data_IF_165422710467
#
_entry.id   IF_165422710467
#
_cell.length_a   1.000
_cell.length_b   1.000
_cell.length_c   1.000
_cell.angle_alpha   90.00
_cell.angle_beta   90.00
_cell.angle_gamma   90.00
#
_symmetry.space_group_name_H-M   'P 1'
#
loop_
_entity.id
_entity.type
_entity.pdbx_description
1 polymer ?
#
# COMPACT_ATOMS: atom_id res chain seq x y z
N UNK A 1 3.87 -29.71 -5.58
CA UNK A 1 3.92 -28.65 -4.85
C UNK A 1 5.06 -27.63 -4.49
N UNK A 2 4.78 -27.05 -5.89
CA UNK A 2 6.46 -25.79 -6.17
C UNK A 2 6.15 -24.54 -6.67
N UNK A 3 4.88 -24.52 -6.24
CA UNK A 3 4.95 -22.83 -6.50
C UNK A 3 4.73 -21.61 -5.35
N UNK A 4 4.93 -21.74 -4.39
CA UNK A 4 4.80 -20.92 -3.08
C UNK A 4 6.44 -20.20 -2.70
N UNK A 5 7.19 -20.72 -2.73
CA UNK A 5 8.73 -20.65 -2.63
C UNK A 5 9.49 -19.62 -3.45
N UNK A 6 9.38 -19.09 -4.62
CA UNK A 6 9.56 -18.30 -5.38
C UNK A 6 8.93 -16.74 -4.92
N UNK A 7 8.00 -16.91 -5.17
CA UNK A 7 6.85 -15.79 -4.46
C UNK A 7 7.50 -15.36 -3.26
N UNK A 8 7.12 -15.90 -2.08
CA UNK A 8 7.66 -15.61 -0.78
C UNK A 8 9.65 -14.93 -0.65
N UNK A 9 10.41 -15.52 -1.28
CA UNK A 9 11.43 -15.30 -2.09
C UNK A 9 11.75 -13.86 -2.26
N UNK A 10 10.83 -13.72 -3.76
CA UNK A 10 10.76 -12.78 -3.84
C UNK A 10 10.15 -11.36 -3.20
N UNK A 11 9.07 -11.70 -2.31
CA UNK A 11 8.35 -10.90 -1.18
C UNK A 11 9.94 -10.78 -0.29
N UNK A 12 10.46 -11.54 0.24
CA UNK A 12 11.69 -10.90 1.27
C UNK A 12 12.54 -10.43 0.50
N UNK A 13 12.93 -10.70 -0.50
CA UNK A 13 14.13 -10.10 -0.88
C UNK A 13 13.88 -8.56 -1.50
N UNK A 14 12.74 -8.15 -1.89
CA UNK A 14 12.15 -6.79 -2.14
C UNK A 14 12.01 -6.34 -0.47
N UNK A 15 11.21 -7.03 0.15
CA UNK A 15 11.42 -6.21 1.53
C UNK A 15 12.57 -5.75 2.51
N UNK A 16 13.69 -6.47 2.25
CA UNK A 16 14.92 -6.69 2.98
C UNK A 16 15.57 -5.32 1.84
N UNK A 17 14.75 -4.81 1.03
CA UNK A 17 15.50 -4.13 0.10
C UNK A 17 14.94 -2.79 0.34
N UNK A 18 13.87 -2.43 0.53
CA UNK A 18 13.04 -1.11 0.60
C UNK A 18 13.15 -0.96 2.02
N UNK A 19 13.34 -2.09 3.04
CA UNK A 19 13.68 -1.49 4.91
C UNK A 19 15.01 -1.13 4.96
N UNK A 20 15.95 -1.70 4.47
CA UNK A 20 17.48 -1.69 4.60
C UNK A 20 18.23 -1.22 3.74
N UNK A 21 18.36 -1.20 2.47
CA UNK A 21 19.15 -1.37 1.38
C UNK A 21 18.54 -1.21 0.22
N UNK A 22 17.85 0.47 -0.11
CA UNK A 22 17.01 1.15 -1.04
C UNK A 22 17.55 1.11 -2.06
N UNK A 23 18.90 1.24 -2.00
CA UNK A 23 20.25 1.68 -2.98
C UNK A 23 19.88 0.28 -4.18
N UNK A 24 19.64 -1.18 -3.49
CA UNK A 24 19.83 -1.85 -4.35
C UNK A 24 18.36 -2.29 -5.28
N UNK A 25 16.59 -1.57 -4.68
CA UNK A 25 15.94 -1.77 -5.42
C UNK A 25 15.98 -1.59 -6.93
N UNK A 26 16.67 -0.74 -7.58
CA UNK A 26 16.85 -0.27 -9.35
C UNK A 26 17.10 -1.73 -9.66
N UNK A 27 17.74 -2.49 -8.94
CA UNK A 27 18.81 -4.05 -9.60
C UNK A 27 18.23 -4.95 -9.15
N UNK A 28 17.44 -4.76 -8.18
CA UNK A 28 16.79 -6.13 -8.20
C UNK A 28 14.92 -5.73 -9.03
N UNK A 29 14.48 -4.80 -9.49
CA UNK A 29 13.05 -4.79 -10.33
C UNK A 29 13.73 -4.53 -11.85
N UNK A 30 15.33 -4.68 -11.84
CA UNK A 30 15.67 -4.61 -13.50
C UNK A 30 16.00 -6.08 -13.86
N UNK A 31 16.49 -6.99 -13.13
CA UNK A 31 16.62 -8.35 -12.62
C UNK A 31 15.04 -9.02 -13.21
N UNK A 32 14.30 -8.46 -12.11
CA UNK A 32 12.57 -9.23 -12.27
C UNK A 32 11.60 -8.20 -11.77
N UNK A 33 11.37 -7.64 -12.85
CA UNK A 33 9.91 -6.56 -12.25
C UNK A 33 8.46 -6.86 -11.63
N UNK A 34 8.64 -8.28 -12.00
CA UNK A 34 7.41 -9.19 -11.26
C UNK A 34 7.56 -9.67 -9.99
N UNK A 35 8.99 -9.16 -9.17
CA UNK A 35 8.89 -9.17 -7.58
C UNK A 35 8.47 -8.28 -6.79
N UNK A 36 8.13 -6.82 -7.63
CA UNK A 36 6.92 -5.70 -6.78
C UNK A 36 6.05 -6.37 -6.40
N UNK A 37 5.21 -7.52 -7.05
CA UNK A 37 4.19 -7.99 -7.25
C UNK A 37 3.95 -9.31 -6.33
N UNK A 38 5.27 -9.73 -5.57
CA UNK A 38 5.42 -11.06 -4.81
C UNK A 38 5.07 -10.56 -3.60
N UNK A 39 4.11 -11.57 -3.13
CA UNK A 39 2.90 -11.40 -1.85
C UNK A 39 3.97 -12.44 -0.79
N UNK A 40 3.62 -11.85 0.25
CA UNK A 40 4.31 -12.88 1.52
C UNK A 40 2.62 -14.17 1.74
N UNK A 41 2.78 -14.34 2.85
CA UNK A 41 1.80 -15.70 3.26
C UNK A 41 0.89 -15.02 3.98
N UNK A 42 0.39 -14.12 3.89
CA UNK A 42 -0.89 -13.40 3.79
C UNK A 42 -1.49 -12.61 2.65
N UNK A 43 -0.82 -12.87 1.47
CA UNK A 43 -1.19 -12.64 0.33
C UNK A 43 -0.83 -10.80 -0.32
N UNK A 44 -0.38 -10.47 1.16
CA UNK A 44 0.64 -8.64 0.96
C UNK A 44 1.24 -8.41 0.34
N UNK A 45 1.49 -7.86 -0.57
CA UNK A 45 2.47 -6.99 -1.62
C UNK A 45 3.36 -6.20 -0.86
N UNK A 46 4.50 -6.29 -1.12
CA UNK A 46 5.25 -4.93 -0.18
C UNK A 46 5.02 -3.43 -0.32
N UNK A 47 4.28 -3.16 -1.04
CA UNK A 47 3.43 -1.81 -0.97
C UNK A 47 2.57 -1.73 -0.42
N UNK A 48 1.66 -2.79 -0.14
CA UNK A 48 0.67 -3.45 0.53
C UNK A 48 0.53 -3.11 2.23
N UNK A 49 2.00 -3.96 2.36
CA UNK A 49 2.34 -3.66 3.80
C UNK A 49 3.08 -2.17 4.32
N UNK A 50 4.11 -1.84 3.50
CA UNK A 50 4.37 -0.30 3.70
C UNK A 50 2.97 0.58 3.91
N UNK A 51 1.76 0.48 3.34
CA UNK A 51 0.64 1.00 2.87
C UNK A 51 0.31 1.13 4.45
N UNK A 52 0.22 -0.18 5.29
CA UNK A 52 -0.69 -0.70 6.16
C UNK A 52 0.32 0.29 7.37
N UNK A 53 1.72 0.21 7.26
CA UNK A 53 2.02 0.86 7.99
C UNK A 53 2.32 2.62 8.48
N UNK A 54 1.95 3.15 7.07
CA UNK A 54 2.24 4.02 7.42
C UNK A 54 3.13 4.82 6.34
N UNK A 55 4.65 4.60 5.78
CA UNK A 55 5.70 4.75 5.69
C UNK A 55 5.91 5.32 4.10
N UNK A 56 5.05 6.55 4.12
CA UNK A 56 5.23 7.08 2.82
C UNK A 56 6.11 7.33 2.16
N UNK A 57 7.18 7.50 2.36
CA UNK A 57 8.37 7.52 1.79
C UNK A 57 8.83 5.99 0.83
N UNK A 58 8.33 5.07 1.54
CA UNK A 58 8.68 3.65 1.10
C UNK A 58 7.68 3.69 0.24
N UNK A 59 6.23 3.62 0.33
CA UNK A 59 5.28 3.64 -0.62
C UNK A 59 5.78 4.58 -1.63
N UNK A 60 6.15 5.41 -1.62
CA UNK A 60 6.80 6.20 -2.82
C UNK A 60 7.87 5.61 -3.40
N UNK A 61 9.08 5.29 -3.20
CA UNK A 61 9.93 4.52 -3.53
C UNK A 61 9.90 3.14 -4.42
N UNK A 62 9.05 2.75 -3.99
CA UNK A 62 7.98 1.19 -4.73
C UNK A 62 7.17 2.02 -5.46
N UNK A 63 6.26 2.71 -5.98
CA UNK A 63 5.37 3.38 -6.77
C UNK A 63 6.55 4.31 -8.17
N UNK A 64 7.56 5.06 -7.38
CA UNK A 64 8.43 5.47 -8.31
C UNK A 64 9.57 4.16 -8.96
N UNK A 65 9.26 3.20 -8.93
CA UNK A 65 10.18 1.67 -9.27
C UNK A 65 9.04 1.27 -9.47
N UNK A 66 8.21 1.35 -10.38
CA UNK A 66 6.58 0.29 -10.74
C UNK A 66 6.02 -0.52 -10.46
N UNK A 67 5.80 -0.30 -8.42
CA UNK A 67 5.11 -1.02 -7.72
C UNK A 67 3.29 -0.48 -8.32
N UNK A 68 2.29 -1.43 -8.30
CA UNK A 68 1.07 -0.95 -8.55
C UNK A 68 0.67 -0.81 -7.92
N UNK A 69 0.28 0.87 -7.85
CA UNK A 69 -0.99 0.74 -6.36
C UNK A 69 -2.57 0.10 -6.81
N UNK A 70 -3.03 -0.04 -6.09
CA UNK A 70 -4.19 -1.06 -6.02
C UNK A 70 -5.53 -0.39 -4.70
N UNK A 71 -6.57 -0.80 -4.49
CA UNK A 71 -7.90 -0.58 -3.77
C UNK A 71 -6.72 -1.63 -2.34
N UNK A 72 -6.43 -2.59 -2.40
CA UNK A 72 -6.39 -3.06 -0.91
C UNK A 72 -4.56 -1.84 -0.32
N UNK A 73 -3.94 -1.57 -1.13
CA UNK A 73 -2.75 -0.76 -0.76
C UNK A 73 -3.68 0.78 0.03
N UNK A 74 -4.26 1.18 -0.34
CA UNK A 74 -5.66 2.14 0.10
C UNK A 74 -6.19 1.36 1.36
N UNK A 75 -7.16 0.57 1.13
CA UNK A 75 -7.55 -0.07 2.57
C UNK A 75 -6.76 -0.29 3.40
N UNK A 76 -5.79 -0.69 3.46
CA UNK A 76 -4.80 -0.66 4.74
C UNK A 76 -4.08 0.56 5.12
N UNK A 77 -3.89 1.58 4.42
CA UNK A 77 -3.52 2.80 4.13
C UNK A 77 -4.48 3.35 5.26
N UNK A 78 -6.01 3.39 4.71
CA UNK A 78 -7.29 3.93 4.94
C UNK A 78 -7.52 3.47 6.32
N UNK A 79 -7.48 2.19 6.91
CA UNK A 79 -7.49 1.34 8.05
C UNK A 79 -7.42 1.90 9.20
N UNK A 80 -5.69 2.36 8.99
CA UNK A 80 -5.20 3.12 9.85
C UNK A 80 -4.96 4.57 10.23
N UNK A 81 -5.53 5.22 8.95
CA UNK A 81 -5.78 6.76 8.99
C UNK A 81 -4.48 7.36 8.38
N UNK A 82 -3.63 6.55 7.49
CA UNK A 82 -2.52 7.28 6.63
C UNK A 82 -2.52 8.05 5.61
N UNK A 83 -3.22 9.02 6.10
CA UNK A 83 -3.54 10.14 5.31
C UNK A 83 -2.91 10.82 3.61
N UNK A 84 -1.46 10.98 4.18
CA UNK A 84 -0.25 10.85 3.46
C UNK A 84 -0.42 9.96 2.54
N UNK A 85 -0.14 8.74 2.88
CA UNK A 85 -0.16 7.47 2.23
C UNK A 85 -1.66 7.42 1.31
N UNK A 86 -2.57 7.76 1.57
CA UNK A 86 -4.01 7.59 1.20
C UNK A 86 -3.78 8.58 0.04
N UNK A 87 -3.31 9.58 -0.18
CA UNK A 87 -3.25 10.67 -1.02
C UNK A 87 -2.50 9.93 -1.84
N UNK A 88 -0.96 9.67 -1.76
CA UNK A 88 0.07 9.48 -2.99
C UNK A 88 -0.49 7.93 -3.27
N UNK A 89 -0.91 6.96 -2.93
CA UNK A 89 -1.59 6.10 -4.03
C UNK A 89 -2.56 6.32 -4.87
N UNK A 90 -3.63 7.51 -4.44
CA UNK A 90 -4.28 7.85 -5.53
C UNK A 90 -4.26 8.81 -6.46
N UNK A 91 -2.89 9.64 -5.85
CA UNK A 91 -2.08 10.42 -6.90
C UNK A 91 -1.53 9.56 -7.87
N UNK A 92 -1.09 8.10 -7.73
CA UNK A 92 -0.64 7.28 -8.21
C UNK A 92 -1.81 5.98 -9.36
N UNK A 93 -2.81 6.49 -9.27
CA UNK A 93 -3.90 5.88 -9.64
C UNK A 93 -4.69 4.44 -9.25
N UNK A 94 -4.53 4.42 -7.84
CA UNK A 94 -4.99 3.26 -7.04
C UNK A 94 -6.87 3.92 -6.86
N UNK A 95 -7.73 2.96 -7.39
CA UNK A 95 -9.05 3.22 -7.18
C UNK A 95 -9.49 2.11 -6.25
N UNK A 96 -9.62 2.97 -4.91
CA UNK A 96 -10.30 2.48 -3.54
C UNK A 96 -11.80 1.98 -3.62
N UNK A 97 -11.89 0.66 -2.93
CA UNK A 97 -13.13 0.01 -2.64
C UNK A 97 -13.68 1.22 -1.53
N UNK A 98 -14.52 1.91 -1.39
CA UNK A 98 -15.15 2.58 -0.48
C UNK A 98 -15.98 1.81 0.74
N UNK A 99 -16.63 0.95 0.25
CA UNK A 99 -17.54 0.11 1.42
C UNK A 99 -16.35 -0.54 2.20
N UNK A 100 -15.13 -0.96 1.32
CA UNK A 100 -14.35 -2.13 2.31
C UNK A 100 -13.21 -0.77 2.98
N UNK A 101 -12.80 0.05 2.68
CA UNK A 101 -12.32 1.55 3.28
C UNK A 101 -13.23 1.82 4.29
N UNK A 102 -13.95 2.20 4.73
CA UNK A 102 -15.22 2.08 5.38
C UNK A 102 -15.68 1.26 6.37
N UNK A 103 -15.55 0.16 6.25
CA UNK A 103 -15.68 -0.90 7.32
C UNK A 103 -14.48 -0.81 8.23
N UNK A 104 -13.10 -1.07 7.30
CA UNK A 104 -12.06 -1.19 8.19
C UNK A 104 -11.68 -0.15 9.25
N UNK A 105 -12.06 1.49 8.37
CA UNK A 105 -11.51 2.54 9.04
C UNK A 105 -12.89 2.95 9.95
N UNK A 106 -13.59 2.71 10.05
CA UNK A 106 -14.72 2.52 11.59
C UNK A 106 -14.49 1.34 12.38
N UNK A 107 -13.45 0.18 11.94
CA UNK A 107 -13.35 -1.17 13.27
C UNK A 107 -11.68 -0.43 13.58
N UNK A 108 -11.10 -0.20 13.03
CA UNK A 108 -9.98 0.65 13.15
C UNK A 108 -10.10 2.04 15.03
N UNK A 109 -11.25 2.35 14.96
CA UNK A 109 -11.28 3.56 15.36
C UNK A 109 -10.04 4.59 15.72
N UNK A 110 -10.20 5.74 14.73
CA UNK A 110 -8.92 6.25 14.84
C UNK A 110 -9.46 7.82 15.06
N UNK A 111 -8.40 8.26 15.62
CA UNK A 111 -8.81 9.73 15.86
C UNK A 111 -9.38 10.67 15.40
N UNK A 112 -10.11 11.29 15.95
CA UNK A 112 -11.60 12.35 15.62
C UNK A 112 -11.02 12.81 14.30
N UNK A 113 -9.81 13.49 14.24
CA UNK A 113 -8.49 14.35 13.09
C UNK A 113 -8.84 13.41 12.50
N UNK A 114 -8.03 12.27 12.25
CA UNK A 114 -8.00 11.45 11.23
C UNK A 114 -9.14 10.85 10.24
N UNK A 115 -10.25 10.81 11.17
CA UNK A 115 -11.35 10.46 10.51
C UNK A 115 -12.13 11.94 9.67
N UNK A 116 -11.94 13.21 10.11
CA UNK A 116 -11.60 14.52 9.45
C UNK A 116 -11.16 14.11 8.06
N UNK A 117 -10.04 14.07 8.22
CA UNK A 117 -8.83 14.12 7.27
C UNK A 117 -9.19 13.23 6.05
N UNK A 118 -9.32 11.96 6.46
CA UNK A 118 -9.57 11.19 5.50
C UNK A 118 -10.96 11.07 4.72
N UNK A 119 -11.94 11.29 5.08
CA UNK A 119 -13.20 11.85 4.35
C UNK A 119 -12.82 13.03 3.74
N UNK A 120 -12.36 13.98 4.07
CA UNK A 120 -12.26 15.24 3.23
C UNK A 120 -10.81 14.99 1.52
N UNK A 121 -10.41 13.89 2.29
CA UNK A 121 -9.11 13.41 1.09
C UNK A 121 -10.01 12.66 0.09
N UNK A 122 -10.83 11.60 0.44
CA UNK A 122 -11.90 10.67 -0.30
C UNK A 122 -12.53 11.70 -1.19
N UNK A 123 -13.34 12.67 -0.10
CA UNK A 123 -14.34 13.48 -0.69
C UNK A 123 -14.00 14.88 -2.20
N UNK A 124 -12.53 14.52 -2.26
CA UNK A 124 -11.66 15.71 -2.70
C UNK A 124 -11.43 15.03 -3.71
N UNK A 125 -11.59 13.36 -4.12
CA UNK A 125 -11.51 12.79 -4.89
C UNK A 125 -12.48 12.01 -5.72
N UNK A 126 -13.76 12.46 -5.21
CA UNK A 126 -15.10 12.06 -5.73
C UNK A 126 -15.71 10.93 -5.28
N UNK A 127 -14.73 10.49 -3.85
CA UNK A 127 -15.40 9.33 -3.21
C UNK A 127 -16.15 9.62 -2.15
N UNK A 128 -17.71 9.69 -1.96
CA UNK A 128 -18.35 10.08 -0.69
C UNK A 128 -18.78 8.30 -0.04
N UNK A 129 -18.20 9.28 1.09
CA UNK A 129 -18.64 7.68 2.73
C UNK A 129 -19.83 8.75 3.27
N UNK A 130 -20.59 8.27 3.21
CA UNK A 130 -22.66 8.43 4.39
C UNK A 130 -22.09 7.31 5.48
N UNK A 131 -22.15 7.82 6.75
CA UNK A 131 -22.05 7.42 7.68
C UNK A 131 -23.38 7.53 8.08
#
# INVERSE_FOLDING_TARGET
>A
MIEHEGKEYGFERLFEAVRYSPEKLPEIVRDNIAVLECANYAGETVLQFFSMEGDTEKVKLLLENGAQADEWSVYFAAGFGHVDTILLLLEYGAIPDIEACKEIFLLSKPSKSKRIEVRKLFAAYDYEFKV
#
